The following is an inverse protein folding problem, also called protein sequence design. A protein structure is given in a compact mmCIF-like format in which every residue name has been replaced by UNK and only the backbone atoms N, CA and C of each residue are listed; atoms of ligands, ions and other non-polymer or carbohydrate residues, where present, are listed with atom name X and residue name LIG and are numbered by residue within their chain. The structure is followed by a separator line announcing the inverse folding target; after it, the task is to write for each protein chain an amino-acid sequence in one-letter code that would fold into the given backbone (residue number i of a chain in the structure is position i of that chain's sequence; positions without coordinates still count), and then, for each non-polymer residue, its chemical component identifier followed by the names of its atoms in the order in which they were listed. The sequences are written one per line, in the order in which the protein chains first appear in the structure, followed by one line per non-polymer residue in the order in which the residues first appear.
data_IF_936414442492
#
_entry.id   IF_936414442492
#
_cell.length_a   1.000
_cell.length_b   1.000
_cell.length_c   1.000
_cell.angle_alpha   90.00
_cell.angle_beta   90.00
_cell.angle_gamma   90.00
#
_symmetry.space_group_name_H-M   'P 1'
#
loop_
_entity.id
_entity.type
_entity.pdbx_description
1 polymer ?
#
# COMPACT_ATOMS: atom_id res chain seq x y z
N UNK A 1 -20.60 -3.13 -9.12
CA UNK A 1 -19.36 -3.88 -9.63
C UNK A 1 -19.87 -5.52 -10.03
N UNK A 2 -19.70 -5.71 -11.60
CA UNK A 2 -20.49 -6.50 -12.11
C UNK A 2 -19.76 -8.34 -12.07
N UNK A 3 -19.34 -8.45 -11.14
CA UNK A 3 -18.38 -9.88 -10.36
C UNK A 3 -20.07 -10.80 -10.47
N UNK A 4 -19.97 -12.00 -10.90
CA UNK A 4 -20.76 -12.93 -10.35
C UNK A 4 -20.79 -13.50 -9.72
N UNK A 5 -21.57 -14.17 -8.60
CA UNK A 5 -21.83 -14.46 -7.14
C UNK A 5 -21.24 -15.85 -7.51
N UNK A 6 -21.11 -17.15 -7.78
CA UNK A 6 -20.85 -17.57 -7.34
C UNK A 6 -18.94 -17.47 -7.92
N UNK A 7 -18.57 -16.54 -9.29
CA UNK A 7 -17.41 -16.20 -9.16
C UNK A 7 -16.55 -15.69 -8.02
N UNK A 8 -17.41 -14.15 -7.59
CA UNK A 8 -16.75 -14.25 -5.66
C UNK A 8 -16.79 -15.19 -4.32
N UNK A 9 -17.91 -16.12 -4.84
CA UNK A 9 -17.73 -17.28 -3.67
C UNK A 9 -16.53 -18.21 -3.65
N UNK A 10 -16.51 -18.73 -5.03
CA UNK A 10 -15.21 -19.78 -5.20
C UNK A 10 -14.14 -18.74 -4.95
N UNK A 11 -13.71 -17.47 -5.20
CA UNK A 11 -12.80 -16.81 -5.31
C UNK A 11 -12.26 -16.49 -4.17
N UNK A 12 -13.25 -16.37 -2.88
CA UNK A 12 -13.34 -16.15 -1.71
C UNK A 12 -12.54 -17.07 -0.60
N UNK A 13 -13.04 -18.55 -1.02
CA UNK A 13 -12.96 -19.58 0.00
C UNK A 13 -11.40 -20.40 -1.01
N UNK A 14 -11.02 -19.77 -2.22
CA UNK A 14 -9.78 -20.08 -3.08
C UNK A 14 -8.20 -20.12 -2.31
N UNK A 15 -7.32 -21.04 -2.47
CA UNK A 15 -6.07 -20.89 -1.65
C UNK A 15 -5.36 -19.76 -1.84
N UNK A 16 -5.30 -19.37 -2.88
CA UNK A 16 -4.64 -17.99 -3.82
C UNK A 16 -5.42 -16.34 -2.73
N UNK A 17 -6.39 -16.25 -2.75
CA UNK A 17 -7.01 -15.48 -1.51
C UNK A 17 -6.88 -15.65 -0.60
N UNK A 18 -6.61 -17.03 0.29
CA UNK A 18 -6.75 -16.93 1.34
C UNK A 18 -4.92 -16.62 1.55
N UNK A 19 -4.23 -17.04 0.48
CA UNK A 19 -2.79 -16.93 1.01
C UNK A 19 -2.23 -15.40 0.75
N UNK A 20 -3.10 -14.37 0.25
CA UNK A 20 -2.90 -12.91 -0.21
C UNK A 20 -3.26 -12.74 1.03
N UNK A 21 -4.80 -12.65 2.00
CA UNK A 21 -4.94 -12.43 2.80
C UNK A 21 -4.16 -12.30 4.12
N UNK A 22 -2.88 -13.62 4.34
CA UNK A 22 -2.03 -14.14 5.19
C UNK A 22 -0.96 -13.28 4.95
N UNK A 23 -0.51 -12.95 3.33
CA UNK A 23 0.52 -12.44 3.13
C UNK A 23 0.12 -10.51 3.50
N UNK A 24 -1.07 -10.29 3.47
CA UNK A 24 -1.50 -8.61 3.92
C UNK A 24 -1.30 -8.20 5.47
N UNK A 25 -2.05 -9.64 6.37
CA UNK A 25 -1.93 -9.59 7.59
C UNK A 25 -0.65 -9.67 8.51
N UNK A 26 0.49 -10.23 7.75
CA UNK A 26 1.96 -10.48 7.57
C UNK A 26 2.39 -9.43 7.51
N UNK A 27 2.76 -8.32 6.67
CA UNK A 27 3.06 -7.54 5.92
C UNK A 27 2.68 -6.22 7.20
N UNK A 28 1.12 -6.39 7.30
CA UNK A 28 0.71 -4.79 8.57
C UNK A 28 1.83 -5.37 10.11
N UNK A 29 1.60 -6.79 10.29
CA UNK A 29 2.35 -7.00 11.42
C UNK A 29 3.75 -6.27 11.57
N UNK A 30 4.72 -6.66 10.22
CA UNK A 30 5.92 -6.80 9.84
C UNK A 30 6.47 -5.49 9.79
N UNK A 31 5.92 -4.57 9.12
CA UNK A 31 5.79 -3.14 9.47
C UNK A 31 5.51 -2.25 10.60
N UNK A 32 4.78 -2.86 11.93
CA UNK A 32 4.07 -2.60 12.67
C UNK A 32 3.26 -1.57 11.95
N UNK A 33 2.00 -1.46 11.31
CA UNK A 33 1.09 -0.77 10.85
C UNK A 33 0.63 -0.04 12.10
N UNK A 34 0.48 1.57 12.14
CA UNK A 34 -0.24 2.83 13.08
C UNK A 34 -1.72 3.03 12.56
N UNK A 35 -1.51 3.17 11.35
CA UNK A 35 -2.74 3.77 10.45
C UNK A 35 -2.35 3.62 9.18
N UNK A 36 -3.82 4.30 8.57
CA UNK A 36 -3.78 3.97 7.18
C UNK A 36 -4.39 5.66 6.59
N UNK A 37 -3.71 6.05 5.38
CA UNK A 37 -3.07 5.38 4.48
C UNK A 37 -1.94 5.31 4.79
N UNK A 38 -0.51 4.33 4.35
CA UNK A 38 1.16 4.34 4.45
C UNK A 38 1.34 3.47 3.35
N UNK A 39 2.51 4.33 2.88
CA UNK A 39 3.58 3.51 1.97
C UNK A 39 4.94 3.53 2.71
N UNK A 40 5.06 1.94 2.32
CA UNK A 40 6.52 1.84 2.58
C UNK A 40 7.42 1.80 1.12
N UNK A 41 8.56 1.85 0.99
CA UNK A 41 9.59 1.55 -0.34
C UNK A 41 10.32 0.73 0.58
N UNK A 42 10.65 -0.65 -0.50
CA UNK A 42 11.44 -1.41 -0.20
C UNK A 42 12.32 -2.04 1.76
N UNK A 43 10.32 -2.29 1.80
CA UNK A 43 10.21 -2.35 3.23
C UNK A 43 10.80 -1.83 4.27
N UNK A 44 11.27 -0.66 4.11
CA UNK A 44 12.50 -0.32 4.89
C UNK A 44 11.70 1.25 5.39
N UNK A 45 11.50 2.03 4.26
CA UNK A 45 11.09 3.97 4.51
C UNK A 45 9.69 3.75 4.31
N UNK A 46 9.44 4.42 5.72
CA UNK A 46 8.02 4.62 5.49
C UNK A 46 7.76 6.18 5.01
N UNK A 47 7.06 6.55 4.15
CA UNK A 47 6.92 7.96 3.56
C UNK A 47 6.18 8.86 4.30
N UNK A 48 6.47 10.11 4.68
CA UNK A 48 6.03 10.75 5.45
C UNK A 48 5.25 12.23 5.04
N UNK A 49 3.64 12.02 4.56
CA UNK A 49 3.10 13.00 3.78
C UNK A 49 2.68 14.53 4.51
N UNK A 50 3.16 14.55 5.81
CA UNK A 50 2.74 15.50 6.84
C UNK A 50 3.51 16.38 6.72
N UNK A 51 5.03 15.96 6.37
CA UNK A 51 6.13 17.04 5.45
C UNK A 51 6.45 17.09 4.34
N UNK A 52 5.33 17.28 3.39
CA UNK A 52 5.06 17.44 2.05
C UNK A 52 4.16 18.93 2.19
N UNK A 53 4.40 19.98 1.21
CA UNK A 53 3.29 20.27 0.72
C UNK A 53 2.05 20.03 0.36
N UNK A 54 1.23 20.83 0.84
CA UNK A 54 -0.57 20.60 0.97
C UNK A 54 -1.38 21.28 0.36
N UNK A 55 -0.31 22.79 -0.03
CA UNK A 55 -1.09 23.71 -0.30
C UNK A 55 -2.05 23.67 -1.34
N UNK A 56 -1.13 22.51 -2.30
CA UNK A 56 -1.81 22.82 -3.83
C UNK A 56 -1.60 20.80 -4.17
N UNK A 57 -2.58 20.48 -4.38
CA UNK A 57 -2.66 18.74 -4.47
C UNK A 57 -1.46 18.43 -5.87
N UNK A 58 -1.84 19.30 -7.14
CA UNK A 58 -0.45 18.60 -7.71
C UNK A 58 0.82 18.48 -7.18
N UNK A 59 1.05 19.39 -6.19
CA UNK A 59 2.52 19.97 -5.53
C UNK A 59 2.18 18.79 -5.02
N UNK A 60 1.45 18.66 -4.01
CA UNK A 60 1.87 17.10 -3.16
C UNK A 60 1.72 16.10 -3.92
N UNK A 61 0.70 15.74 -4.94
CA UNK A 61 1.01 14.47 -5.83
C UNK A 61 2.40 14.33 -6.49
N UNK A 62 3.03 15.29 -7.13
CA UNK A 62 4.62 15.39 -7.46
C UNK A 62 5.62 14.84 -6.79
N UNK A 63 5.61 15.88 -4.92
CA UNK A 63 6.29 15.40 -4.01
C UNK A 63 6.58 14.01 -3.37
N UNK A 64 4.94 13.60 -3.83
CA UNK A 64 4.61 12.18 -3.31
C UNK A 64 5.70 11.33 -4.68
N UNK A 65 5.40 11.32 -5.36
CA UNK A 65 6.05 10.23 -6.26
C UNK A 65 7.49 10.64 -6.61
N UNK A 66 7.85 11.50 -6.61
CA UNK A 66 9.52 12.24 -6.44
C UNK A 66 9.98 11.47 -5.59
N UNK A 67 9.43 11.28 -3.83
CA UNK A 67 9.65 10.76 -2.73
C UNK A 67 9.77 9.16 -3.12
N UNK A 68 8.89 8.29 -3.15
CA UNK A 68 8.75 7.55 -3.92
C UNK A 68 9.92 6.87 -4.70
N UNK A 69 10.06 7.27 -5.67
CA UNK A 69 10.99 7.06 -6.76
C UNK A 69 12.61 7.32 -6.46
N UNK A 70 12.92 8.38 -5.41
CA UNK A 70 14.10 8.39 -4.64
C UNK A 70 14.61 7.42 -3.59
N UNK A 71 13.03 6.96 -2.75
CA UNK A 71 13.34 5.77 -2.21
C UNK A 71 13.62 4.49 -2.79
N UNK A 72 12.86 4.28 -4.05
CA UNK A 72 13.11 3.15 -4.57
C UNK A 72 14.74 3.12 -5.20
N UNK A 73 15.32 3.41 -5.37
CA UNK A 73 16.42 3.88 -6.23
C UNK A 73 17.72 3.52 -5.46
N UNK A 74 17.23 3.73 -3.87
CA UNK A 74 18.00 3.81 -2.61
C UNK A 74 18.34 2.25 -2.32
N UNK A 75 19.32 1.95 -2.27
CA UNK A 75 19.91 0.38 -1.77
C UNK A 75 19.76 0.27 -0.03
#
# INVERSE_FOLDING_TARGET
AGIKGEEYDAAWNSFVVKSLVAQQEKAAADVQLRGVPAMFVNGKYQLNPQGMDTSNMDVFVQQYADTVKYLSEKK
#
